data_IF_852142848121
#
_entry.id   IF_852142848121
#
_cell.length_a   1.000
_cell.length_b   1.000
_cell.length_c   1.000
_cell.angle_alpha   90.00
_cell.angle_beta   90.00
_cell.angle_gamma   90.00
#
_symmetry.space_group_name_H-M   'P 1'
#
loop_
_entity.id
_entity.type
_entity.pdbx_description
1 polymer ?
#
# COMPACT_ATOMS: atom_id res chain seq x y z
N UNK A 1 13.66 -22.92 6.50
CA UNK A 1 12.20 -22.42 6.48
C UNK A 1 11.29 -22.87 5.51
N UNK A 2 10.21 -23.14 6.33
CA UNK A 2 9.05 -23.24 5.72
C UNK A 2 8.42 -22.09 5.02
N UNK A 3 8.72 -22.37 3.17
CA UNK A 3 8.27 -21.14 2.49
C UNK A 3 6.63 -21.46 2.36
N UNK A 4 5.70 -20.55 2.96
CA UNK A 4 3.95 -21.30 3.07
C UNK A 4 3.66 -20.63 1.80
N UNK A 5 3.56 -21.21 0.55
CA UNK A 5 3.07 -21.20 -0.54
C UNK A 5 2.15 -20.16 -0.72
N UNK A 6 1.86 -19.09 -1.29
CA UNK A 6 0.56 -18.65 -1.36
C UNK A 6 -0.55 -19.36 -1.97
N UNK A 7 -1.79 -19.52 -1.36
CA UNK A 7 -2.93 -19.66 -1.80
C UNK A 7 -4.21 -18.93 -2.35
N UNK A 8 -4.72 -18.99 -3.16
CA UNK A 8 -5.73 -18.31 -4.28
C UNK A 8 -7.21 -18.43 -2.87
N UNK A 9 -7.43 -17.73 -2.52
CA UNK A 9 -8.43 -17.70 -1.26
C UNK A 9 -9.44 -16.08 -1.66
N UNK A 10 -10.25 -16.04 -1.37
CA UNK A 10 -11.19 -14.84 -1.45
C UNK A 10 -10.31 -13.29 -0.93
N UNK A 11 -9.32 -13.28 -0.45
CA UNK A 11 -8.82 -12.38 -0.42
C UNK A 11 -7.44 -11.76 -1.69
N UNK A 12 -7.54 -12.81 -2.15
CA UNK A 12 -6.10 -12.95 -3.17
C UNK A 12 -6.99 -12.84 -4.65
N UNK A 13 -8.62 -13.45 -4.91
CA UNK A 13 -8.98 -13.25 -5.87
C UNK A 13 -9.18 -12.20 -6.66
N UNK A 14 -9.68 -11.34 -6.37
CA UNK A 14 -9.75 -10.04 -6.75
C UNK A 14 -8.54 -9.25 -7.15
N UNK A 15 -7.41 -9.54 -6.25
CA UNK A 15 -5.84 -8.93 -7.58
C UNK A 15 -5.97 -9.34 -8.59
N UNK A 16 -6.26 -10.37 -9.30
CA UNK A 16 -6.51 -11.22 -10.29
C UNK A 16 -7.94 -10.80 -11.61
N UNK A 17 -8.42 -10.24 -11.16
CA UNK A 17 -9.90 -9.63 -11.40
C UNK A 17 -9.62 -8.43 -12.13
N UNK A 18 -8.68 -8.40 -13.60
CA UNK A 18 -7.94 -7.23 -14.20
C UNK A 18 -8.51 -7.81 -15.75
N UNK A 19 -8.30 -6.59 -16.47
CA UNK A 19 -8.01 -7.04 -18.23
C UNK A 19 -7.57 -8.22 -18.66
N UNK A 20 -6.34 -8.55 -18.40
CA UNK A 20 -5.21 -9.53 -18.03
C UNK A 20 -5.60 -11.02 -17.55
N UNK A 21 -6.32 -10.93 -17.06
CA UNK A 21 -7.02 -11.74 -15.86
C UNK A 21 -7.15 -13.50 -17.17
N UNK A 22 -6.89 -13.52 -17.94
CA UNK A 22 -6.91 -15.13 -18.76
C UNK A 22 -5.32 -15.16 -18.75
N UNK A 23 -4.11 -14.05 -18.46
CA UNK A 23 -2.72 -14.25 -18.84
C UNK A 23 -2.85 -15.23 -17.12
N UNK A 24 -3.38 -14.49 -16.00
CA UNK A 24 -3.25 -15.00 -14.46
C UNK A 24 -3.81 -16.32 -14.34
N UNK A 25 -4.76 -16.43 -14.43
CA UNK A 25 -5.37 -17.87 -14.82
C UNK A 25 -4.34 -19.05 -15.30
N UNK A 26 -4.25 -18.63 -16.98
CA UNK A 26 -3.17 -19.96 -17.32
C UNK A 26 -1.93 -19.92 -16.79
N UNK A 27 -1.32 -19.06 -15.68
CA UNK A 27 0.05 -19.01 -15.12
C UNK A 27 -0.53 -19.55 -13.81
N UNK A 28 -1.33 -19.78 -12.95
CA UNK A 28 -2.29 -19.72 -11.74
C UNK A 28 -2.10 -21.61 -12.09
N UNK A 29 -3.29 -22.02 -13.14
CA UNK A 29 -3.29 -23.19 -13.50
C UNK A 29 -2.15 -24.16 -14.34
N UNK A 30 -0.98 -23.39 -14.46
CA UNK A 30 0.30 -24.19 -14.82
C UNK A 30 0.16 -24.49 -16.02
N UNK A 31 -0.92 -23.74 -16.99
CA UNK A 31 -0.68 -23.95 -18.54
C UNK A 31 0.18 -23.17 -19.68
N UNK A 32 1.27 -23.14 -19.02
CA UNK A 32 2.08 -22.24 -19.87
C UNK A 32 2.35 -22.70 -21.53
N UNK A 33 2.69 -23.17 -21.94
CA UNK A 33 1.97 -24.33 -23.30
C UNK A 33 1.02 -23.27 -23.94
N UNK A 34 -0.21 -23.19 -23.63
CA UNK A 34 -1.33 -22.92 -24.29
C UNK A 34 -1.14 -20.95 -24.06
N UNK A 35 -0.59 -20.11 -23.23
CA UNK A 35 -0.20 -18.92 -22.49
C UNK A 35 0.61 -18.47 -24.12
N UNK A 36 2.09 -19.57 -24.18
CA UNK A 36 3.18 -19.27 -24.73
C UNK A 36 2.89 -19.18 -26.60
N UNK A 37 1.76 -19.91 -26.56
CA UNK A 37 1.19 -19.93 -27.93
C UNK A 37 0.46 -18.24 -27.98
N UNK A 38 0.31 -17.50 -26.84
CA UNK A 38 -0.74 -16.55 -27.53
C UNK A 38 -0.17 -15.39 -27.42
N UNK A 39 1.30 -15.36 -26.55
CA UNK A 39 1.90 -14.32 -26.38
C UNK A 39 2.88 -13.99 -27.66
N UNK A 40 3.35 -12.91 -27.90
CA UNK A 40 2.56 -11.15 -27.53
C UNK A 40 1.28 -11.21 -28.18
N UNK A 41 0.06 -10.43 -27.26
CA UNK A 41 -0.70 -10.10 -28.05
C UNK A 41 -0.96 -9.04 -28.54
N UNK A 42 0.28 -8.04 -28.40
CA UNK A 42 0.43 -6.55 -29.55
C UNK A 42 2.08 -7.02 -29.16
N UNK A 43 2.75 -6.56 -30.47
CA UNK A 43 4.18 -6.16 -31.23
C UNK A 43 4.60 -6.06 -29.86
N UNK A 44 4.55 -4.57 -29.29
CA UNK A 44 4.74 -3.74 -28.14
C UNK A 44 4.77 -4.03 -26.75
N UNK A 45 4.03 -5.19 -26.39
CA UNK A 45 3.15 -5.04 -25.05
C UNK A 45 4.38 -5.80 -24.10
N UNK A 46 4.97 -4.35 -23.37
CA UNK A 46 6.17 -4.86 -22.41
C UNK A 46 5.68 -6.20 -21.37
N UNK A 47 4.97 -5.88 -21.00
CA UNK A 47 4.20 -7.08 -19.88
C UNK A 47 4.70 -8.57 -20.51
N UNK A 48 3.57 -8.85 -21.78
CA UNK A 48 3.74 -9.88 -22.44
C UNK A 48 5.06 -10.35 -22.93
N UNK A 49 5.90 -9.35 -23.16
CA UNK A 49 7.35 -9.88 -23.45
C UNK A 49 7.97 -10.69 -22.38
N UNK A 50 8.15 -9.54 -21.08
CA UNK A 50 9.05 -10.12 -20.03
C UNK A 50 8.12 -11.53 -19.06
N UNK A 51 6.87 -11.80 -19.25
CA UNK A 51 5.80 -12.90 -18.97
C UNK A 51 6.90 -14.23 -19.89
N UNK A 52 6.72 -13.65 -21.43
CA UNK A 52 7.25 -14.68 -22.48
C UNK A 52 8.65 -15.23 -22.11
N UNK A 53 9.63 -14.13 -22.08
CA UNK A 53 11.14 -14.22 -22.00
C UNK A 53 11.21 -15.42 -20.85
N UNK A 54 10.61 -15.09 -19.56
CA UNK A 54 10.70 -15.48 -17.88
C UNK A 54 10.27 -17.16 -18.06
N UNK A 55 9.13 -17.52 -18.50
CA UNK A 55 8.22 -18.49 -18.74
C UNK A 55 9.61 -19.43 -19.89
N UNK A 56 9.80 -18.98 -20.91
CA UNK A 56 10.86 -19.42 -21.77
C UNK A 56 12.00 -19.62 -21.29
N UNK A 57 12.34 -18.75 -20.76
CA UNK A 57 14.21 -19.11 -20.66
C UNK A 57 14.64 -18.96 -19.01
N UNK A 58 13.73 -18.54 -18.49
CA UNK A 58 13.85 -18.46 -16.70
C UNK A 58 14.22 -17.01 -16.19
N UNK A 59 14.95 -15.96 -17.21
CA UNK A 59 15.32 -14.83 -17.20
C UNK A 59 14.53 -13.67 -18.26
N UNK A 60 14.44 -12.64 -18.36
CA UNK A 60 14.27 -11.31 -19.32
C UNK A 60 15.18 -10.17 -19.18
N UNK A 61 15.49 -10.25 -20.94
CA UNK A 61 16.37 -9.03 -20.85
C UNK A 61 15.51 -7.81 -20.77
N UNK A 62 14.10 -8.01 -21.50
CA UNK A 62 13.13 -6.99 -21.53
C UNK A 62 13.51 -6.03 -20.20
N UNK A 63 12.93 -7.05 -19.36
CA UNK A 63 12.50 -6.71 -17.71
C UNK A 63 13.92 -6.14 -16.70
N UNK A 64 15.20 -6.69 -17.15
CA UNK A 64 16.32 -6.42 -17.01
C UNK A 64 17.02 -4.80 -17.24
N UNK A 65 16.29 -4.70 -18.50
CA UNK A 65 16.76 -3.59 -18.93
C UNK A 65 15.66 -2.36 -19.12
N UNK A 66 14.57 -2.16 -18.37
CA UNK A 66 13.47 -1.65 -18.43
C UNK A 66 13.78 -0.26 -17.39
N UNK A 67 13.74 0.56 -17.68
CA UNK A 67 13.73 2.21 -17.02
C UNK A 67 12.96 2.62 -16.05
N UNK A 68 12.43 1.69 -14.53
CA UNK A 68 11.31 2.33 -13.75
C UNK A 68 11.31 3.51 -13.33
N UNK A 69 12.65 3.92 -13.32
CA UNK A 69 12.90 5.49 -12.30
C UNK A 69 12.48 6.55 -13.33
N UNK A 70 12.33 6.50 -14.66
CA UNK A 70 11.73 7.41 -14.94
C UNK A 70 10.06 7.15 -14.99
N UNK A 71 9.46 8.39 -14.47
CA UNK A 71 8.32 8.91 -14.45
C UNK A 71 7.70 8.90 -15.34
N UNK A 72 7.13 8.06 -16.14
CA UNK A 72 6.26 8.44 -17.46
C UNK A 72 4.62 7.13 -17.49
N UNK A 73 3.89 7.65 -18.18
CA UNK A 73 2.41 7.00 -18.23
C UNK A 73 2.96 5.51 -18.50
N UNK A 74 2.58 4.70 -17.66
CA UNK A 74 2.20 3.62 -17.88
C UNK A 74 3.07 2.48 -16.97
N UNK A 75 4.40 3.27 -16.92
CA UNK A 75 5.21 2.28 -15.68
C UNK A 75 4.61 1.79 -14.27
N UNK A 76 4.04 2.74 -14.02
CA UNK A 76 3.33 2.41 -12.43
C UNK A 76 2.30 0.98 -12.82
N UNK A 77 1.48 0.75 -13.87
CA UNK A 77 1.15 -0.22 -14.36
C UNK A 77 1.94 -1.27 -14.49
N UNK A 78 2.54 -1.07 -15.24
CA UNK A 78 3.61 -2.05 -15.65
C UNK A 78 4.02 -3.13 -14.44
N UNK A 79 4.46 -2.08 -13.30
CA UNK A 79 5.01 -2.25 -11.87
C UNK A 79 4.06 -3.16 -11.19
N UNK A 80 2.96 -3.21 -11.25
CA UNK A 80 1.23 -3.09 -10.44
C UNK A 80 1.17 -4.96 -11.02
N UNK A 81 1.46 -5.18 -12.16
CA UNK A 81 1.26 -6.20 -13.20
C UNK A 81 2.88 -7.20 -12.65
N UNK A 82 3.90 -6.73 -12.64
CA UNK A 82 4.69 -7.78 -12.03
C UNK A 82 4.68 -7.97 -10.73
N UNK A 83 4.30 -6.90 -10.05
CA UNK A 83 3.38 -7.70 -8.45
C UNK A 83 2.12 -8.91 -8.51
N UNK A 84 2.18 -8.76 -9.40
CA UNK A 84 0.73 -9.86 -10.02
C UNK A 84 0.74 -10.83 -10.33
N UNK A 85 2.28 -10.83 -11.71
CA UNK A 85 3.03 -12.00 -11.58
C UNK A 85 4.07 -12.32 -10.90
N UNK A 86 4.39 -12.24 -9.38
CA UNK A 86 5.02 -12.55 -8.44
C UNK A 86 3.91 -13.60 -7.62
N UNK A 87 2.98 -13.08 -7.36
CA UNK A 87 1.89 -13.86 -6.26
C UNK A 87 1.62 -14.78 -7.51
N UNK A 88 0.92 -14.92 -9.04
CA UNK A 88 0.71 -16.15 -9.86
C UNK A 88 1.60 -17.05 -9.87
N UNK A 89 3.09 -16.67 -9.94
CA UNK A 89 4.31 -17.51 -10.00
C UNK A 89 4.25 -18.33 -8.42
N UNK A 90 4.33 -17.48 -7.47
CA UNK A 90 4.40 -18.19 -6.01
C UNK A 90 2.55 -19.49 -6.10
N UNK A 91 1.62 -18.88 -6.25
CA UNK A 91 0.67 -19.94 -6.36
C UNK A 91 0.69 -21.00 -7.03
N UNK A 92 1.05 -20.95 -8.07
CA UNK A 92 1.66 -22.58 -9.56
C UNK A 92 2.83 -22.93 -8.48
N UNK A 93 3.58 -22.55 -7.88
CA UNK A 93 4.91 -23.42 -7.37
C UNK A 93 6.11 -23.86 -8.23
N UNK A 94 5.34 -23.69 -9.76
CA UNK A 94 6.39 -24.39 -10.31
C UNK A 94 7.72 -23.63 -11.16
N UNK A 95 7.74 -22.63 -10.39
CA UNK A 95 8.51 -21.60 -11.26
C UNK A 95 9.20 -20.44 -9.89
N UNK A 96 9.19 -21.28 -8.95
CA UNK A 96 10.55 -20.58 -8.26
C UNK A 96 11.79 -19.44 -8.21
N UNK A 97 12.16 -20.14 -9.67
CA UNK A 97 13.44 -19.41 -9.65
C UNK A 97 13.50 -17.84 -10.72
N UNK A 98 12.27 -17.83 -10.84
CA UNK A 98 11.59 -16.67 -12.38
C UNK A 98 11.31 -16.30 -11.15
N UNK A 99 10.58 -16.05 -10.14
CA UNK A 99 9.86 -15.82 -9.41
C UNK A 99 10.81 -14.74 -8.31
N UNK A 100 11.45 -15.34 -7.99
CA UNK A 100 13.06 -14.48 -6.83
C UNK A 100 13.63 -13.75 -8.07
N UNK A 101 14.37 -14.13 -9.26
CA UNK A 101 14.57 -13.43 -10.51
C UNK A 101 13.97 -12.01 -10.42
N UNK A 102 12.35 -12.37 -10.44
CA UNK A 102 11.89 -10.76 -10.83
C UNK A 102 11.88 -9.85 -9.26
N UNK A 103 11.53 -10.95 -7.91
CA UNK A 103 11.48 -9.75 -6.77
C UNK A 103 12.97 -9.14 -6.23
N UNK A 104 14.12 -9.99 -6.90
CA UNK A 104 14.95 -8.98 -6.18
C UNK A 104 15.15 -8.13 -6.89
N UNK A 105 15.14 -7.89 -8.90
CA UNK A 105 15.57 -6.62 -9.65
C UNK A 105 14.15 -5.93 -9.04
N UNK A 106 12.99 -5.81 -8.26
CA UNK A 106 12.19 -5.36 -7.88
C UNK A 106 12.20 -4.53 -7.25
N UNK A 107 13.20 -5.06 -5.83
CA UNK A 107 13.94 -4.93 -4.72
C UNK A 107 15.10 -3.84 -4.88
N UNK A 108 15.59 -4.37 -6.49
CA UNK A 108 16.73 -2.82 -6.61
C UNK A 108 15.95 -1.78 -7.06
N UNK A 109 14.99 -1.49 -8.01
CA UNK A 109 14.86 -0.98 -8.57
C UNK A 109 13.62 0.25 -7.53
N UNK A 110 12.74 -0.35 -6.82
CA UNK A 110 12.10 0.57 -5.57
C UNK A 110 12.39 1.74 -4.90
N UNK A 111 13.89 1.70 -4.57
CA UNK A 111 14.11 2.90 -4.11
C UNK A 111 14.57 3.74 -4.69
N UNK A 112 15.43 3.51 -6.14
CA UNK A 112 15.46 4.51 -6.90
C UNK A 112 14.27 5.25 -7.54
N UNK A 113 13.53 4.59 -8.12
CA UNK A 113 11.55 4.84 -7.83
C UNK A 113 10.97 5.86 -6.80
N UNK A 114 11.07 5.13 -6.14
CA UNK A 114 10.52 6.05 -4.32
C UNK A 114 11.51 7.52 -4.26
N UNK A 115 12.74 7.41 -4.54
CA UNK A 115 13.82 9.14 -4.65
C UNK A 115 13.47 9.68 -5.32
N UNK A 116 12.99 9.36 -6.76
CA UNK A 116 12.81 10.24 -7.78
C UNK A 116 11.48 10.76 -7.57
N UNK A 117 10.03 9.82 -7.39
CA UNK A 117 9.15 10.65 -6.29
C UNK A 117 8.91 11.44 -5.20
N UNK A 118 10.42 11.77 -4.63
CA UNK A 118 10.28 11.93 -3.52
C UNK A 118 10.96 13.48 -4.03
N UNK A 119 11.97 13.35 -5.03
CA UNK A 119 12.69 14.56 -5.86
C UNK A 119 11.50 15.58 -6.33
N UNK A 120 10.21 14.56 -7.28
CA UNK A 120 9.88 15.11 -8.26
C UNK A 120 8.16 15.80 -7.38
N UNK A 121 8.48 15.43 -6.02
CA UNK A 121 7.11 15.99 -5.16
C UNK A 121 7.60 17.15 -4.67
N UNK A 122 8.75 17.40 -3.97
CA UNK A 122 9.45 18.30 -2.80
C UNK A 122 8.38 19.48 -3.22
N UNK A 123 8.17 20.03 -1.86
CA UNK A 123 7.73 20.86 -1.84
C UNK A 123 5.88 21.10 -1.83
N UNK A 124 5.59 19.44 -2.14
CA UNK A 124 4.13 19.49 -2.37
C UNK A 124 3.23 19.29 -0.87
N UNK A 125 2.26 19.71 -0.66
CA UNK A 125 1.21 20.34 -0.96
C UNK A 125 1.46 21.90 -1.65
N UNK A 126 2.13 22.28 -1.24
CA UNK A 126 2.37 24.32 -0.97
C UNK A 126 3.06 24.38 -2.61
N UNK A 127 3.89 23.28 -3.32
CA UNK A 127 3.86 23.39 -4.27
C UNK A 127 2.50 22.46 -5.84
N UNK A 128 2.41 23.07 -6.68
CA UNK A 128 2.16 22.37 -7.56
C UNK A 128 3.08 21.39 -8.19
N UNK A 129 2.39 19.91 -8.38
CA UNK A 129 3.43 18.84 -8.91
C UNK A 129 2.11 18.31 -10.10
N UNK A 130 3.10 17.93 -10.59
CA UNK A 130 2.29 17.07 -12.15
C UNK A 130 1.65 16.09 -11.61
N UNK A 131 0.43 15.67 -12.28
CA UNK A 131 -0.55 14.66 -12.31
C UNK A 131 -0.06 13.34 -12.25
N UNK A 132 1.45 13.37 -13.51
CA UNK A 132 1.70 12.08 -13.29
C UNK A 132 2.62 11.38 -12.28
N UNK A 133 3.04 12.22 -11.26
CA UNK A 133 3.89 12.37 -10.00
C UNK A 133 2.54 11.73 -9.26
N UNK A 134 1.64 11.80 -9.35
CA UNK A 134 0.82 11.80 -7.86
C UNK A 134 0.27 10.15 -8.57
N UNK A 135 0.15 10.14 -9.73
CA UNK A 135 -0.85 8.88 -10.24
C UNK A 135 0.56 7.59 -10.42
N UNK A 136 1.55 7.57 -10.68
CA UNK A 136 2.74 7.17 -10.30
C UNK A 136 3.22 6.76 -9.13
N UNK A 137 2.97 8.02 -8.27
CA UNK A 137 3.39 7.33 -6.78
C UNK A 137 2.34 6.77 -6.10
N UNK A 138 0.96 7.08 -6.12
CA UNK A 138 0.11 6.42 -5.67
C UNK A 138 -0.42 5.10 -6.21
N UNK A 139 0.04 4.70 -7.47
CA UNK A 139 -0.42 3.53 -8.04
C UNK A 139 0.48 2.35 -7.34
N UNK A 140 2.52 3.02 -7.49
CA UNK A 140 3.33 2.37 -7.02
C UNK A 140 3.39 2.19 -5.18
N UNK A 141 2.64 3.26 -4.70
CA UNK A 141 2.25 2.71 -2.92
C UNK A 141 1.34 1.88 -2.63
N UNK A 142 -0.18 1.41 -4.17
CA UNK A 142 -0.50 0.43 -3.68
C UNK A 142 -0.41 -0.94 -4.39
N UNK A 143 1.18 -0.96 -5.13
CA UNK A 143 1.37 -2.32 -5.28
C UNK A 143 2.42 -2.56 -4.39
N UNK A 144 3.04 -1.39 -3.61
CA UNK A 144 4.01 -2.26 -2.44
C UNK A 144 2.79 -2.74 -1.05
N UNK A 145 1.68 -2.00 -1.36
CA UNK A 145 0.40 -2.47 -0.32
C UNK A 145 0.30 -4.19 -0.45
N UNK A 146 0.11 -4.65 -1.75
CA UNK A 146 0.27 -6.03 -2.27
C UNK A 146 1.26 -6.76 -1.61
N UNK A 147 2.51 -6.00 -1.91
CA UNK A 147 3.85 -7.13 -1.13
C UNK A 147 3.91 -6.65 0.07
N UNK A 148 3.28 -5.30 0.92
CA UNK A 148 2.96 -5.81 2.48
C UNK A 148 2.00 -6.78 2.82
N UNK A 149 1.12 -7.58 2.03
CA UNK A 149 0.41 -8.19 2.30
C UNK A 149 1.29 -9.81 1.86
N UNK A 150 1.66 -10.02 1.30
CA UNK A 150 2.62 -11.08 0.42
C UNK A 150 3.76 -11.36 1.28
N UNK A 151 4.58 -10.37 2.01
CA UNK A 151 5.68 -10.88 3.38
C UNK A 151 5.03 -10.74 4.08
N UNK A 152 3.75 -10.82 4.87
CA UNK A 152 2.99 -10.93 5.76
C UNK A 152 2.87 -12.25 6.19
N UNK A 153 2.39 -12.65 4.80
CA UNK A 153 1.83 -14.28 4.68
C UNK A 153 2.95 -15.02 4.49
N UNK A 154 4.26 -14.92 3.89
CA UNK A 154 5.50 -15.39 4.22
C UNK A 154 6.50 -15.67 5.34
N UNK A 155 6.04 -14.32 6.40
CA UNK A 155 6.96 -14.04 7.81
C UNK A 155 8.29 -13.82 7.31
N UNK A 156 7.96 -13.42 6.38
CA UNK A 156 9.65 -12.08 5.89
C UNK A 156 9.54 -10.91 6.70
N UNK A 157 10.17 -10.80 7.41
CA UNK A 157 10.36 -9.66 8.55
C UNK A 157 11.40 -8.90 8.08
N UNK A 158 11.87 -9.01 7.05
CA UNK A 158 13.15 -7.80 6.74
C UNK A 158 12.47 -7.56 5.14
N UNK A 159 11.89 -8.58 4.15
CA UNK A 159 11.31 -8.09 2.76
C UNK A 159 10.15 -6.86 3.72
N UNK A 160 9.46 -7.70 4.59
CA UNK A 160 8.54 -6.76 4.65
C UNK A 160 8.47 -5.59 5.28
N UNK A 161 9.77 -4.72 6.42
CA UNK A 161 10.35 -4.17 7.09
C UNK A 161 10.46 -2.56 5.43
N UNK A 162 11.46 -3.26 4.16
CA UNK A 162 11.64 -2.59 3.43
C UNK A 162 10.29 -2.62 2.87
N UNK A 163 9.49 -3.27 2.63
CA UNK A 163 8.28 -2.72 1.71
C UNK A 163 7.74 -1.53 2.19
N UNK A 164 7.50 -1.63 3.86
CA UNK A 164 6.43 -0.77 4.36
C UNK A 164 7.12 0.28 4.59
N UNK A 165 8.80 0.59 4.81
CA UNK A 165 9.37 2.06 4.92
C UNK A 165 8.97 2.57 3.39
N UNK A 166 9.59 1.78 2.14
CA UNK A 166 9.30 2.21 0.80
C UNK A 166 8.17 3.24 0.81
N UNK A 167 6.76 2.39 1.14
CA UNK A 167 5.34 2.77 1.13
C UNK A 167 5.02 4.21 1.45
N UNK A 168 5.81 4.31 2.82
CA UNK A 168 5.88 4.86 3.79
C UNK A 168 6.21 6.53 3.61
N UNK A 169 7.48 6.35 2.46
CA UNK A 169 8.21 7.47 2.00
C UNK A 169 7.48 7.85 0.98
N UNK A 170 6.80 7.27 0.42
CA UNK A 170 6.22 7.75 -1.00
C UNK A 170 4.51 8.09 -0.39
N UNK A 171 3.88 7.40 0.96
CA UNK A 171 3.22 8.89 1.68
C UNK A 171 3.27 10.16 2.30
N UNK A 172 4.11 10.05 2.99
CA UNK A 172 5.19 11.44 2.82
C UNK A 172 5.34 12.16 1.96
N UNK A 173 5.57 11.52 0.47
CA UNK A 173 6.18 12.34 -0.13
C UNK A 173 4.81 13.39 -1.09
N UNK A 174 3.87 12.38 -1.31
CA UNK A 174 2.18 12.91 -1.92
C UNK A 174 0.88 12.24 -1.27
N UNK A 175 0.69 11.91 -0.31
CA UNK A 175 -0.26 11.35 0.37
C UNK A 175 -0.21 11.88 2.02
N UNK A 176 1.08 12.73 2.53
CA UNK A 176 0.76 13.60 3.73
C UNK A 176 -0.84 14.16 4.03
N UNK A 177 -1.26 14.57 3.39
CA UNK A 177 -2.63 15.56 3.85
C UNK A 177 -4.18 14.45 3.91
N UNK A 178 -3.79 13.13 3.24
CA UNK A 178 -4.77 12.66 3.36
C UNK A 178 -4.45 11.64 5.07
N UNK A 179 -5.12 12.31 5.96
CA UNK A 179 -5.32 11.33 7.19
C UNK A 179 -5.12 10.22 7.52
N UNK A 180 -6.48 10.09 7.10
CA UNK A 180 -6.53 8.20 7.21
C UNK A 180 -5.36 7.48 6.37
N UNK A 181 -5.02 7.92 5.21
CA UNK A 181 -3.56 6.87 5.08
C UNK A 181 -2.23 6.79 4.99
N UNK A 182 -2.04 8.57 5.94
CA UNK A 182 -0.89 8.76 6.68
C UNK A 182 -0.72 8.30 7.93
N UNK A 183 -2.16 7.75 8.90
CA UNK A 183 -2.13 7.26 10.19
C UNK A 183 -1.51 6.17 10.04
N UNK A 184 -2.72 5.41 8.96
CA UNK A 184 -2.17 3.45 8.74
C UNK A 184 -0.80 3.75 8.87
N UNK A 185 -0.05 4.31 7.24
CA UNK A 185 1.04 4.10 7.08
C UNK A 185 1.99 4.14 8.06
N UNK A 186 2.39 5.48 8.88
CA UNK A 186 3.14 5.40 9.91
C UNK A 186 2.63 4.58 11.04
N UNK A 187 1.73 3.64 11.20
CA UNK A 187 1.06 3.09 12.49
C UNK A 187 2.04 1.51 11.71
N UNK A 188 1.79 1.09 10.76
CA UNK A 188 2.15 0.32 10.16
C UNK A 188 4.23 0.06 10.53
N UNK A 189 4.47 1.69 10.02
CA UNK A 189 6.08 1.77 9.78
C UNK A 189 6.85 1.45 11.31
N UNK A 190 5.51 2.09 12.36
CA UNK A 190 5.60 1.94 13.72
C UNK A 190 5.75 0.85 14.40
N UNK A 191 5.46 0.18 14.08
CA UNK A 191 4.71 -1.69 14.13
C UNK A 191 6.18 -2.55 14.19
N UNK A 192 6.38 -2.39 12.14
CA UNK A 192 7.65 -3.34 11.92
C UNK A 192 8.99 -2.74 12.78
N UNK A 193 9.18 -1.44 12.90
CA UNK A 193 9.99 -0.69 13.79
C UNK A 193 10.05 -1.56 15.00
N UNK A 194 9.33 -1.94 15.23
CA UNK A 194 9.25 -2.37 16.92
C UNK A 194 9.58 -4.21 16.53
N UNK A 195 9.21 -4.60 15.81
CA UNK A 195 8.99 -6.28 15.15
C UNK A 195 10.81 -6.20 15.19
N UNK A 196 11.31 -5.10 14.67
CA UNK A 196 13.15 -5.50 14.22
C UNK A 196 13.58 -4.84 15.29
N UNK A 197 13.33 -4.18 16.50
CA UNK A 197 14.26 -4.11 17.57
C UNK A 197 14.42 -2.26 17.43
N UNK A 198 14.03 -1.82 16.49
CA UNK A 198 14.20 -0.26 16.80
C UNK A 198 13.04 0.80 17.12
N UNK A 199 13.18 0.66 19.02
CA UNK A 199 12.18 1.53 19.59
C UNK A 199 12.34 2.99 19.59
N UNK A 200 13.40 3.39 19.25
CA UNK A 200 13.28 4.69 18.96
C UNK A 200 12.74 5.58 17.86
N UNK A 201 13.25 4.62 16.54
CA UNK A 201 12.41 4.88 15.07
C UNK A 201 10.91 4.55 15.31
N UNK A 202 10.54 3.67 16.19
CA UNK A 202 9.13 3.24 16.26
C UNK A 202 8.39 4.58 17.32
N UNK A 203 9.10 5.15 18.37
CA UNK A 203 8.48 6.45 18.74
C UNK A 203 8.21 7.43 17.87
N UNK A 204 9.44 7.77 16.81
CA UNK A 204 9.45 8.61 16.22
C UNK A 204 8.01 8.81 15.13
N UNK A 205 7.64 7.33 14.49
CA UNK A 205 6.57 7.55 13.96
C UNK A 205 5.22 7.23 14.49
N UNK A 206 5.39 7.10 15.41
CA UNK A 206 4.06 7.08 16.52
C UNK A 206 3.99 8.62 17.21
N UNK A 207 4.63 9.41 17.24
CA UNK A 207 4.73 10.48 17.54
C UNK A 207 3.98 11.17 16.38
N UNK A 208 4.92 10.92 14.91
CA UNK A 208 4.43 11.83 13.75
C UNK A 208 2.55 11.38 13.89
N UNK A 209 2.26 10.25 14.32
CA UNK A 209 0.79 10.18 13.88
C UNK A 209 0.29 11.01 14.87
N UNK A 210 0.75 11.23 16.27
CA UNK A 210 0.20 11.74 17.19
C UNK A 210 0.05 13.18 16.97
N UNK A 211 1.33 13.97 16.60
CA UNK A 211 1.41 15.29 16.08
C UNK A 211 0.35 15.94 15.09
N UNK A 212 0.11 15.00 13.88
CA UNK A 212 -0.51 14.92 12.50
C UNK A 212 -1.87 14.78 12.95
N UNK A 213 -2.66 13.99 13.52
CA UNK A 213 -3.90 13.92 14.13
C UNK A 213 -4.48 14.41 15.27
N UNK A 214 -3.93 14.48 16.35
CA UNK A 214 -4.01 14.97 17.61
C UNK A 214 -5.70 15.93 17.27
N UNK A 215 -5.39 16.96 16.53
CA UNK A 215 -6.09 17.93 15.74
C UNK A 215 -7.47 17.71 15.92
N UNK A 216 -8.11 16.45 15.26
CA UNK A 216 -8.67 15.93 14.36
C UNK A 216 -9.87 15.41 15.33
N UNK A 217 -9.61 14.54 16.69
CA UNK A 217 -10.33 14.46 17.62
C UNK A 217 -11.22 15.52 18.28
N UNK A 218 -10.80 17.13 18.02
CA UNK A 218 -11.61 18.35 18.53
C UNK A 218 -13.13 18.25 18.02
N UNK A 219 -13.10 18.02 16.56
CA UNK A 219 -14.01 18.03 15.82
C UNK A 219 -15.10 17.05 16.58
N UNK A 220 -14.65 15.87 16.83
CA UNK A 220 -16.13 14.65 17.35
C UNK A 220 -16.42 15.33 18.84
N UNK A 221 -15.52 15.78 19.61
CA UNK A 221 -15.79 15.87 21.04
C UNK A 221 -16.46 17.45 20.82
N UNK A 222 -16.85 18.12 19.71
CA UNK A 222 -17.64 19.41 19.74
C UNK A 222 -18.86 18.87 19.05
N UNK A 223 -18.56 17.78 18.24
CA UNK A 223 -20.52 17.40 17.95
C UNK A 223 -20.35 16.21 18.12
N UNK A 224 -20.55 15.56 19.77
CA UNK A 224 -21.26 14.95 20.01
C UNK A 224 -21.91 13.71 19.73
N UNK A 225 -23.22 14.38 18.67
CA UNK A 225 -23.87 13.55 17.74
C UNK A 225 -23.49 12.87 16.53
N UNK A 226 -22.28 13.40 16.24
CA UNK A 226 -21.60 12.85 14.90
C UNK A 226 -20.86 11.25 15.47
N UNK A 227 -21.49 10.68 14.57
CA UNK A 227 -20.18 9.14 14.60
C UNK A 227 -19.23 9.13 13.26
N UNK A 228 -18.27 8.24 13.19
CA UNK A 228 -17.42 8.35 12.57
C UNK A 228 -17.36 7.87 11.10
N UNK A 229 -16.90 8.29 10.04
CA UNK A 229 -17.23 7.61 8.64
C UNK A 229 -16.08 6.48 8.71
N UNK A 230 -16.12 5.34 7.78
CA UNK A 230 -14.99 4.73 7.29
C UNK A 230 -14.00 5.23 7.49
N UNK A 231 -13.31 6.42 6.75
CA UNK A 231 -11.82 7.63 6.74
C UNK A 231 -11.90 7.89 7.93
N UNK A 232 -12.81 8.56 8.74
CA UNK A 232 -12.19 8.98 9.47
C UNK A 232 -12.13 7.65 11.17
N UNK A 233 -12.67 6.63 10.69
CA UNK A 233 -12.87 5.42 11.53
C UNK A 233 -11.37 4.53 11.20
N UNK A 234 -10.61 5.19 10.15
CA UNK A 234 -9.19 4.43 9.93
C UNK A 234 -8.28 5.62 11.04
N UNK A 235 -8.25 6.63 10.30
CA UNK A 235 -7.47 7.77 11.15
C UNK A 235 -7.75 8.13 12.83
N UNK A 236 -8.95 7.67 13.42
CA UNK A 236 -8.86 7.65 14.64
C UNK A 236 -8.18 6.69 15.36
N UNK A 237 -8.49 4.97 14.80
CA UNK A 237 -7.71 3.97 15.25
C UNK A 237 -6.30 4.26 15.05
N UNK A 238 -5.49 4.99 14.13
CA UNK A 238 -4.04 5.17 14.01
C UNK A 238 -4.30 6.24 15.32
N UNK A 239 -4.72 6.87 15.20
CA UNK A 239 -4.48 8.19 16.60
C UNK A 239 -4.36 7.26 18.12
N UNK A 240 -5.11 6.59 18.31
CA UNK A 240 -5.57 5.70 19.47
C UNK A 240 -4.76 4.82 19.49
N UNK A 241 -4.13 3.90 18.62
CA UNK A 241 -2.72 3.22 18.72
C UNK A 241 -1.38 3.83 18.76
N UNK A 242 -1.01 5.13 18.34
CA UNK A 242 -0.29 5.88 18.61
C UNK A 242 -0.30 6.16 20.00
N UNK A 243 -1.21 6.51 20.68
CA UNK A 243 -1.22 7.03 21.93
C UNK A 243 -1.01 5.69 23.09
N UNK A 244 -2.02 4.87 22.52
CA UNK A 244 -1.58 3.49 23.27
C UNK A 244 -0.57 3.35 23.41
N UNK A 245 0.51 3.19 22.31
CA UNK A 245 1.91 2.66 21.88
C UNK A 245 2.98 3.95 22.45
N UNK A 246 2.73 5.29 22.41
CA UNK A 246 3.71 5.60 23.11
C UNK A 246 3.64 5.49 24.68
N UNK A 247 2.31 5.47 25.11
CA UNK A 247 2.10 5.26 26.62
C UNK A 247 3.07 3.82 26.94
N UNK A 248 2.84 2.75 26.07
CA UNK A 248 3.21 1.40 26.30
C UNK A 248 4.81 1.54 26.54
N UNK A 249 5.15 2.44 25.21
CA UNK A 249 6.84 2.08 25.15
C UNK A 249 7.51 3.48 26.14
N UNK A 250 6.70 4.26 26.93
CA UNK A 250 7.33 4.90 27.90
C UNK A 250 7.09 4.74 29.53
N UNK A 251 6.57 4.01 29.43
CA UNK A 251 5.95 3.42 31.16
C UNK A 251 5.19 4.30 31.74
N UNK A 252 4.15 5.14 30.69
CA UNK A 252 3.23 5.75 31.45
C UNK A 252 2.03 5.36 31.15
N UNK A 253 0.76 6.55 31.66
CA UNK A 253 -0.52 6.55 31.42
C UNK A 253 -1.26 7.83 30.85
N UNK A 254 -0.43 8.35 29.84
CA UNK A 254 -0.89 10.12 30.13
C UNK A 254 -1.72 10.18 29.10
N UNK A 255 -2.08 9.29 27.78
CA UNK A 255 -3.06 9.43 27.09
C UNK A 255 -4.14 8.31 27.20
N UNK A 256 -4.42 8.03 28.11
CA UNK A 256 -5.32 6.63 28.82
C UNK A 256 -6.92 7.53 28.65
N UNK A 257 -7.36 8.85 29.11
CA UNK A 257 -8.11 9.78 28.92
C UNK A 257 -8.38 9.87 27.76
N UNK A 258 -7.38 9.82 26.94
CA UNK A 258 -7.28 10.37 25.21
C UNK A 258 -8.01 9.34 24.25
N UNK A 259 -7.53 8.36 24.88
CA UNK A 259 -8.49 6.93 24.24
C UNK A 259 -9.33 6.44 24.05
N UNK A 260 -9.89 6.64 25.55
CA UNK A 260 -11.43 6.04 25.85
C UNK A 260 -11.96 7.11 25.17
N UNK A 261 -11.77 8.62 25.26
CA UNK A 261 -12.87 9.71 24.30
C UNK A 261 -12.57 9.03 22.82
N UNK A 262 -11.39 8.22 22.59
CA UNK A 262 -11.51 7.77 21.00
C UNK A 262 -12.32 6.93 20.45
N UNK A 263 -12.48 5.64 21.85
CA UNK A 263 -13.21 4.30 21.69
C UNK A 263 -14.80 5.25 21.86
N UNK A 264 -14.98 5.83 23.04
CA UNK A 264 -15.82 6.61 22.87
C UNK A 264 -16.80 6.65 21.09
N UNK A 265 -15.94 8.04 20.67
CA UNK A 265 -16.49 8.59 19.71
C UNK A 265 -16.59 7.33 18.20
N UNK A 266 -15.21 6.32 18.39
CA UNK A 266 -16.22 5.20 17.59
C UNK A 266 -16.71 4.20 17.88
N UNK A 267 -17.82 4.43 18.50
CA UNK A 267 -18.86 3.75 18.64
C UNK A 267 -20.02 4.00 18.70
N UNK A 268 -20.32 5.35 18.24
CA UNK A 268 -21.13 6.18 17.75
C UNK A 268 -21.08 5.91 16.40
N UNK A 269 -23.24 5.74 16.29
CA UNK A 269 -23.69 5.51 14.69
C UNK A 269 -22.75 6.77 13.61
N UNK A 270 -22.52 6.43 12.61
CA UNK A 270 -22.71 7.62 11.59
C UNK A 270 -23.88 8.16 10.83
N UNK A 271 -24.08 8.70 11.29
CA UNK A 271 -25.38 9.63 10.26
C UNK A 271 -25.28 10.25 9.19
N UNK A 272 -25.14 10.07 7.94
CA UNK A 272 -25.00 10.54 7.01
C UNK A 272 -25.74 12.10 6.41
N UNK A 273 -25.21 13.19 7.27
CA UNK A 273 -26.37 14.05 7.22
C UNK A 273 -26.25 14.91 5.44
N UNK A 274 -27.85 14.66 5.57
CA UNK A 274 -28.46 14.35 3.79
C UNK A 274 -28.64 16.05 3.72
N UNK A 275 -27.83 17.50 3.55
CA UNK A 275 -28.03 18.33 3.38
C UNK A 275 -29.41 18.87 2.67
N UNK A 276 -29.39 17.76 1.47
CA UNK A 276 -30.84 17.91 1.14
C UNK A 276 -32.51 17.87 0.97
N UNK A 277 -32.81 18.04 2.76
CA UNK A 277 -33.71 17.77 2.83
C UNK A 277 -34.30 18.97 3.77
N UNK A 278 -32.92 20.36 4.17
CA UNK A 278 -33.28 21.43 4.87
C UNK A 278 -33.88 22.73 3.76
N UNK A 279 -34.48 22.10 2.31
CA UNK A 279 -34.72 23.20 1.68
C UNK A 279 -36.01 23.06 0.92
N UNK A 280 -37.12 22.80 2.08
CA UNK A 280 -38.70 22.94 2.37
C UNK A 280 -38.72 23.36 3.68
N UNK A 281 -39.14 24.46 3.70
CA UNK A 281 -40.32 25.30 4.50
C UNK A 281 -40.01 26.85 4.37
N UNK A 282 -40.33 27.59 3.30
CA UNK A 282 -40.76 28.98 4.08
C UNK A 282 -41.53 29.45 2.29
N UNK A 283 -42.42 28.88 2.14
CA UNK A 283 -43.08 30.03 1.13
C UNK A 283 -44.85 30.11 1.97
N UNK A 284 -44.71 31.16 3.00
CA UNK A 284 -45.96 31.60 3.13
C UNK A 284 -45.66 33.64 3.39
#
# INVERSE_FOLDING_TARGET
MTTTKLTLNDEVKPFFETDDKEIWDLIIENKIDDLLATLPREEDNTLDMIIRELLSTGKSETFETYDFIKIEEGNNVLFRDLVRLVFALDINGNFEEARLVLVDRMFDVIPAMVEQIQKESTGYPMRRVDETILVEGSTLRAALMSFVYYYRRKDDTDALHFVIVMRSKITLAIMSNYKNVLGHDMIESAQIKEKVGERDAALSFYNLVKENLKGELHWFVESPEMGANEDDTVMLRALREAYASIDRLKDTSEFEKVCAVIDEVLSREYEEFDFDEDEEEDDE
#
